data_IF_152285359166
#
_entry.id   IF_152285359166
#
_cell.length_a   1.000
_cell.length_b   1.000
_cell.length_c   1.000
_cell.angle_alpha   90.00
_cell.angle_beta   90.00
_cell.angle_gamma   90.00
#
_symmetry.space_group_name_H-M   'P 1'
#
loop_
_entity.id
_entity.type
_entity.pdbx_description
1 polymer ?
#
# COMPACT_ATOMS: atom_id res chain seq x y z
N UNK A 1 53.62 -24.95 -1.93
CA UNK A 1 53.69 -23.64 -2.49
C UNK A 1 51.76 -23.93 -1.68
N UNK A 2 51.61 -22.78 -0.93
CA UNK A 2 50.02 -22.24 0.04
C UNK A 2 49.22 -21.51 -0.74
N UNK A 3 49.63 -21.11 -1.67
CA UNK A 3 48.80 -20.13 -2.67
C UNK A 3 47.52 -20.60 -2.90
N UNK A 4 46.73 -21.86 -2.80
CA UNK A 4 45.69 -22.15 -3.21
C UNK A 4 44.26 -21.86 -2.65
N UNK A 5 44.53 -21.44 -0.63
CA UNK A 5 43.64 -21.23 -0.49
C UNK A 5 42.92 -20.06 0.22
N UNK A 6 43.22 -19.08 -0.54
CA UNK A 6 43.22 -17.86 -0.45
C UNK A 6 41.99 -17.22 -1.27
N UNK A 7 41.85 -18.55 -2.61
CA UNK A 7 41.14 -16.97 -3.61
C UNK A 7 39.54 -17.85 -3.24
N UNK A 8 39.15 -18.89 -2.09
CA UNK A 8 38.27 -19.70 -2.36
C UNK A 8 37.52 -18.27 -1.37
N UNK A 9 38.27 -17.84 -0.26
CA UNK A 9 37.05 -17.08 0.36
C UNK A 9 36.81 -15.57 0.38
N UNK A 10 37.56 -15.01 -0.55
CA UNK A 10 37.34 -14.18 -0.99
C UNK A 10 36.03 -14.51 -2.60
N UNK A 11 36.54 -15.22 -3.04
CA UNK A 11 34.68 -15.12 -3.93
C UNK A 11 33.44 -15.69 -3.26
N UNK A 12 33.78 -16.59 -2.30
CA UNK A 12 32.45 -16.50 -1.27
C UNK A 12 31.91 -15.57 -0.48
N UNK A 13 32.29 -14.54 -0.12
CA UNK A 13 32.20 -12.84 0.34
C UNK A 13 31.18 -12.24 -1.16
N UNK A 14 32.24 -12.50 -2.27
CA UNK A 14 31.64 -12.16 -3.26
C UNK A 14 30.44 -12.15 -3.70
N UNK A 15 30.03 -13.57 -4.04
CA UNK A 15 28.95 -14.45 -4.05
C UNK A 15 27.53 -13.44 -3.33
N UNK A 16 28.22 -14.00 -1.98
CA UNK A 16 27.22 -13.80 -0.78
C UNK A 16 26.81 -11.62 -0.79
N UNK A 17 27.49 -10.57 -1.31
CA UNK A 17 27.60 -9.24 -1.61
C UNK A 17 26.76 -9.34 -3.00
N UNK A 18 27.00 -9.97 -3.98
CA UNK A 18 26.13 -9.37 -5.31
C UNK A 18 24.74 -10.91 -4.93
N UNK A 19 24.39 -11.43 -4.39
CA UNK A 19 23.25 -11.75 -3.75
C UNK A 19 22.47 -11.27 -3.11
N UNK A 20 23.00 -10.39 -2.11
CA UNK A 20 22.50 -9.48 -1.27
C UNK A 20 22.05 -8.06 -2.30
N UNK A 21 23.03 -7.38 -3.11
CA UNK A 21 22.62 -6.53 -3.84
C UNK A 21 21.76 -6.67 -4.52
N UNK A 22 21.68 -8.20 -5.44
CA UNK A 22 20.39 -8.14 -6.81
C UNK A 22 19.81 -8.41 -5.61
N UNK A 23 18.86 -9.61 -4.42
CA UNK A 23 17.89 -9.63 -3.36
C UNK A 23 17.23 -8.14 -3.29
N UNK A 24 18.05 -6.71 -2.96
CA UNK A 24 17.41 -5.92 -2.48
C UNK A 24 17.39 -5.34 -3.39
N UNK A 25 17.89 -4.99 -4.40
CA UNK A 25 17.63 -4.24 -5.88
C UNK A 25 16.18 -4.83 -6.20
N UNK A 26 16.28 -6.36 -6.33
CA UNK A 26 14.51 -6.57 -6.92
C UNK A 26 13.59 -6.14 -5.93
N UNK A 27 13.80 -6.67 -4.65
CA UNK A 27 13.20 -6.14 -3.35
C UNK A 27 12.45 -4.38 -3.40
N UNK A 28 13.32 -3.66 -4.15
CA UNK A 28 13.43 -2.13 -4.28
C UNK A 28 12.66 -1.76 -5.28
N UNK A 29 13.01 -2.63 -6.01
CA UNK A 29 11.77 -2.73 -7.80
C UNK A 29 10.30 -2.78 -7.23
N UNK A 30 10.28 -4.17 -6.25
CA UNK A 30 8.95 -4.78 -6.10
C UNK A 30 8.59 -3.43 -5.10
N UNK A 31 8.96 -3.09 -3.79
CA UNK A 31 8.66 -2.31 -3.37
C UNK A 31 8.16 -0.94 -4.01
N UNK A 32 8.95 0.01 -4.91
CA UNK A 32 8.84 1.07 -6.29
C UNK A 32 7.00 0.74 -6.72
N UNK A 33 6.89 -0.31 -7.11
CA UNK A 33 5.21 -1.03 -7.61
C UNK A 33 4.70 -1.14 -6.90
N UNK A 34 4.48 -1.71 -5.53
CA UNK A 34 3.83 -1.60 -4.75
C UNK A 34 3.46 -0.63 -4.05
N UNK A 35 4.18 0.43 -3.61
CA UNK A 35 4.24 1.96 -3.14
C UNK A 35 3.42 2.28 -4.83
N UNK A 36 3.40 2.57 -5.92
CA UNK A 36 2.67 2.96 -6.88
C UNK A 36 1.08 2.24 -6.85
N UNK A 37 1.06 0.94 -6.69
CA UNK A 37 -0.60 0.51 -6.95
C UNK A 37 -0.58 0.98 -5.15
N UNK A 38 -0.44 1.28 -4.20
CA UNK A 38 -0.71 1.55 -2.93
C UNK A 38 -1.26 2.87 -3.21
N UNK A 39 -0.28 3.98 -3.77
CA UNK A 39 -0.56 5.00 -4.25
C UNK A 39 -2.17 5.32 -5.23
N UNK A 40 -2.24 4.57 -6.19
CA UNK A 40 -2.88 4.58 -6.87
C UNK A 40 -4.58 4.02 -6.31
N UNK A 41 -4.63 3.75 -4.95
CA UNK A 41 -5.41 2.98 -4.35
C UNK A 41 -6.20 1.64 -4.66
N UNK A 42 -5.21 0.75 -5.38
CA UNK A 42 -5.79 -0.30 -6.05
C UNK A 42 -6.05 -1.85 -5.02
N UNK A 43 -5.70 -1.01 -3.85
CA UNK A 43 -5.50 -2.04 -2.82
C UNK A 43 -7.36 -1.56 -1.99
N UNK A 44 -7.99 -0.97 -1.95
CA UNK A 44 -9.00 -0.20 -1.60
C UNK A 44 -9.87 -0.90 -1.95
N UNK A 45 -10.67 -1.36 -1.35
CA UNK A 45 -12.15 -1.62 -1.47
C UNK A 45 -13.41 -0.94 -1.00
N UNK A 46 -14.06 -1.15 -1.86
CA UNK A 46 -15.44 -0.01 -1.35
C UNK A 46 -16.18 -0.97 -0.64
N UNK A 47 -16.31 -0.15 0.43
CA UNK A 47 -17.11 0.25 2.19
C UNK A 47 -18.23 0.81 1.97
N UNK A 48 -19.36 -0.59 2.34
CA UNK A 48 -20.48 -0.03 2.62
C UNK A 48 -21.19 0.58 3.68
N UNK A 49 -21.64 2.19 3.58
CA UNK A 49 -22.16 2.84 4.73
C UNK A 49 -23.42 1.99 5.64
N UNK A 50 -23.86 2.42 6.52
CA UNK A 50 -25.24 1.95 7.35
C UNK A 50 -26.13 2.48 6.69
N UNK A 51 -27.54 1.73 6.79
CA UNK A 51 -28.07 2.24 5.75
C UNK A 51 -29.10 3.24 6.23
N UNK A 52 -29.24 4.61 5.34
CA UNK A 52 -30.17 5.11 5.65
C UNK A 52 -31.55 4.90 5.97
N UNK A 53 -32.25 5.55 7.14
CA UNK A 53 -33.64 5.58 7.54
C UNK A 53 -34.77 5.34 6.11
N UNK A 54 -34.56 5.70 4.79
CA UNK A 54 -35.05 5.69 3.93
C UNK A 54 -34.42 5.65 2.68
N UNK A 55 -34.88 5.29 1.26
CA UNK A 55 -34.02 4.35 0.76
C UNK A 55 -33.61 6.09 -0.51
N UNK A 56 -32.52 5.99 -0.35
CA UNK A 56 -31.47 7.18 -1.36
C UNK A 56 -31.48 7.52 -2.64
N UNK A 57 -31.99 7.95 -3.43
CA UNK A 57 -31.66 8.20 -4.90
C UNK A 57 -31.04 8.95 -5.52
N UNK A 58 -30.56 9.81 -5.04
CA UNK A 58 -29.30 11.17 -5.51
C UNK A 58 -28.64 11.52 -4.36
N UNK A 59 -27.24 11.73 -4.85
CA UNK A 59 -26.30 12.46 -3.76
C UNK A 59 -26.43 13.47 -4.28
N UNK A 60 -26.91 14.74 -3.15
CA UNK A 60 -27.38 15.88 -3.43
C UNK A 60 -26.13 16.57 -3.31
N UNK A 61 -25.42 16.14 -2.21
CA UNK A 61 -23.68 16.99 -2.50
C UNK A 61 -22.87 16.25 -1.34
N UNK A 62 -21.54 16.32 -1.48
CA UNK A 62 -20.81 16.05 -0.94
C UNK A 62 -19.65 17.27 -0.34
N UNK A 63 -18.69 17.43 0.98
CA UNK A 63 -18.43 18.65 1.51
C UNK A 63 -17.03 17.74 2.28
N UNK A 64 -15.72 18.31 2.41
CA UNK A 64 -14.88 17.48 2.83
C UNK A 64 -15.08 18.84 4.24
N UNK A 65 -14.83 18.05 5.38
CA UNK A 65 -14.54 18.73 6.71
C UNK A 65 -13.46 19.28 6.72
N UNK A 66 -12.62 20.35 8.06
CA UNK A 66 -11.22 20.80 8.57
C UNK A 66 -10.56 19.46 8.93
N UNK A 67 -11.31 18.76 9.26
CA UNK A 67 -10.59 17.58 10.42
C UNK A 67 -10.23 15.97 9.31
N UNK A 68 -10.36 16.62 8.11
CA UNK A 68 -10.23 15.70 6.85
C UNK A 68 -11.55 14.39 6.58
N UNK A 69 -12.65 14.73 7.02
CA UNK A 69 -13.69 14.10 6.99
C UNK A 69 -14.94 14.48 6.26
N UNK A 70 -15.07 13.47 5.40
CA UNK A 70 -16.33 13.97 4.22
C UNK A 70 -17.87 13.56 4.90
N UNK A 71 -18.24 14.57 4.59
CA UNK A 71 -20.12 14.27 4.69
C UNK A 71 -20.35 14.39 3.60
N UNK A 72 -21.43 13.67 3.39
CA UNK A 72 -22.36 13.02 2.42
C UNK A 72 -23.43 13.36 2.62
N UNK A 73 -24.22 14.05 1.30
CA UNK A 73 -25.76 14.43 1.36
C UNK A 73 -26.89 13.43 0.57
N UNK A 74 -27.45 12.93 0.87
CA UNK A 74 -28.34 11.97 -0.30
C UNK A 74 -29.39 12.63 0.08
N UNK A 75 -30.35 12.28 -1.25
CA UNK A 75 -31.86 12.78 -0.95
C UNK A 75 -32.70 11.33 -1.41
N UNK A 76 -34.11 11.05 -0.60
CA UNK A 76 -34.97 10.26 -0.99
C UNK A 76 -36.05 10.52 -1.83
N UNK A 77 -36.63 9.26 -2.25
CA UNK A 77 -37.94 9.42 -3.03
C UNK A 77 -38.77 10.46 -2.08
N UNK A 78 -38.89 11.02 -0.88
CA UNK A 78 -39.92 11.73 -0.34
C UNK A 78 -39.15 13.60 -0.44
N UNK A 79 -38.49 13.38 -0.78
CA UNK A 79 -37.44 14.26 -0.76
C UNK A 79 -36.89 15.31 0.65
N UNK A 80 -36.24 14.30 1.20
CA UNK A 80 -35.82 14.28 2.74
C UNK A 80 -34.37 14.35 2.28
N UNK A 81 -34.10 14.90 2.80
CA UNK A 81 -31.84 15.01 2.68
C UNK A 81 -31.08 14.41 4.37
N UNK A 82 -30.87 13.31 3.81
CA UNK A 82 -29.79 12.53 5.24
C UNK A 82 -28.41 13.19 4.94
N UNK A 83 -27.67 13.80 5.72
CA UNK A 83 -26.14 13.47 5.69
C UNK A 83 -25.16 12.96 6.48
N UNK A 84 -24.26 11.99 6.21
CA UNK A 84 -23.98 11.16 7.10
C UNK A 84 -21.99 11.39 7.01
N UNK A 85 -21.24 11.54 8.29
CA UNK A 85 -20.22 12.00 8.13
C UNK A 85 -19.21 10.89 8.58
N UNK A 86 -18.60 10.23 7.33
CA UNK A 86 -17.12 8.94 7.83
C UNK A 86 -17.92 7.67 8.23
N UNK A 87 -17.57 6.94 8.66
CA UNK A 87 -17.99 5.28 8.86
C UNK A 87 -18.67 5.30 10.02
N UNK A 88 -19.30 6.28 10.74
CA UNK A 88 -20.22 6.03 11.99
C UNK A 88 -20.98 4.94 11.62
N UNK A 89 -21.60 4.12 12.70
CA UNK A 89 -22.79 3.31 12.46
C UNK A 89 -24.15 3.77 12.88
N UNK A 90 -23.97 4.91 13.42
CA UNK A 90 -25.13 5.70 13.33
C UNK A 90 -24.94 7.25 12.36
N UNK A 91 -24.45 7.07 11.30
CA UNK A 91 -24.32 8.06 10.87
C UNK A 91 -25.50 9.41 10.08
N UNK A 92 -26.23 8.76 9.70
CA UNK A 92 -27.53 9.24 8.76
C UNK A 92 -28.36 10.42 10.05
N UNK A 93 -28.31 11.71 9.71
CA UNK A 93 -28.71 12.63 10.81
C UNK A 93 -29.36 13.67 8.76
N UNK A 94 -30.89 13.53 9.44
CA UNK A 94 -32.06 14.31 8.71
C UNK A 94 -31.22 15.71 8.93
N UNK A 95 -31.55 16.54 7.43
CA UNK A 95 -31.18 17.87 7.54
C UNK A 95 -31.47 18.97 6.46
N UNK A 96 -31.27 19.93 6.35
CA UNK A 96 -32.24 20.71 5.59
C UNK A 96 -30.64 21.85 5.22
N UNK A 97 -29.89 21.38 5.54
CA UNK A 97 -28.57 22.03 4.77
C UNK A 97 -28.33 21.90 3.43
N UNK A 98 -28.52 23.17 2.60
CA UNK A 98 -28.48 23.26 0.73
C UNK A 98 -27.18 22.27 0.28
N UNK A 99 -27.46 21.66 -0.45
CA UNK A 99 -26.87 20.37 -1.13
C UNK A 99 -25.98 20.70 -1.98
N UNK A 100 -24.98 21.75 -2.27
CA UNK A 100 -24.34 21.99 -3.09
C UNK A 100 -23.63 20.86 -3.95
N UNK A 101 -23.31 20.24 -5.05
CA UNK A 101 -22.78 18.74 -5.67
C UNK A 101 -21.51 18.56 -5.49
N UNK A 102 -20.38 19.83 -5.32
CA UNK A 102 -19.06 19.62 -4.61
C UNK A 102 -18.99 20.80 -3.68
N UNK A 103 -18.48 21.04 -2.73
CA UNK A 103 -18.25 22.03 -2.41
C UNK A 103 -16.80 21.40 -2.04
N UNK A 104 -16.01 21.84 -2.83
CA UNK A 104 -13.90 21.74 -2.53
C UNK A 104 -13.79 22.69 -1.15
N UNK A 105 -13.39 22.38 0.19
CA UNK A 105 -13.26 23.73 1.15
C UNK A 105 -11.40 23.46 1.39
N UNK A 106 -11.12 24.76 1.60
CA UNK A 106 -10.13 25.53 1.87
C UNK A 106 -8.72 24.11 1.80
N UNK A 107 -7.95 24.57 0.46
CA UNK A 107 -6.44 23.64 0.47
C UNK A 107 -7.19 23.89 -1.38
N UNK A 108 -5.88 23.87 -1.81
CA UNK A 108 -5.68 24.11 -3.50
C UNK A 108 -6.59 23.08 -4.07
N UNK A 109 -6.66 23.21 -4.95
CA UNK A 109 -7.55 21.98 -5.41
C UNK A 109 -6.28 21.18 -6.19
N UNK A 110 -5.79 19.53 -5.93
CA UNK A 110 -5.06 19.22 -6.61
C UNK A 110 -5.00 19.91 -8.56
N UNK A 111 -6.11 20.75 -8.93
CA UNK A 111 -5.96 21.24 -10.30
C UNK A 111 -5.23 22.43 -10.43
N UNK A 112 -3.97 22.58 -10.15
CA UNK A 112 -3.32 23.24 -11.65
C UNK A 112 -2.97 22.95 -12.35
N UNK A 113 -3.73 21.42 -12.72
CA UNK A 113 -3.36 20.61 -14.17
C UNK A 113 -5.04 20.23 -13.68
N UNK A 114 -5.50 20.34 -15.46
CA UNK A 114 -6.42 19.42 -16.19
C UNK A 114 -6.18 17.85 -16.21
N UNK A 115 -5.38 17.84 -15.36
CA UNK A 115 -4.55 16.11 -15.22
C UNK A 115 -5.94 15.05 -14.48
N UNK A 116 -6.47 14.22 -14.55
CA UNK A 116 -6.80 12.99 -14.39
C UNK A 116 -6.70 12.37 -12.92
N UNK A 117 -7.62 12.41 -12.37
CA UNK A 117 -6.85 12.01 -10.80
C UNK A 117 -5.93 10.57 -10.92
N UNK A 118 -5.04 10.32 -10.28
CA UNK A 118 -4.21 9.74 -10.36
C UNK A 118 -4.69 7.94 -9.58
N UNK A 119 -5.45 8.54 -9.05
CA UNK A 119 -6.29 7.12 -8.08
C UNK A 119 -6.59 6.37 -9.65
N UNK A 120 -6.81 4.79 -9.02
CA UNK A 120 -7.79 3.65 -10.28
C UNK A 120 -8.67 3.26 -9.07
N UNK A 121 -9.97 4.28 -9.15
CA UNK A 121 -11.17 3.36 -8.14
C UNK A 121 -12.29 2.26 -8.85
N UNK A 122 -11.60 1.58 -8.21
CA UNK A 122 -13.09 0.24 -8.85
C UNK A 122 -14.51 0.36 -9.27
N UNK A 123 -14.45 -0.49 -9.56
CA UNK A 123 -16.32 -0.16 -10.07
C UNK A 123 -16.97 -0.41 -8.62
N UNK A 124 -18.13 0.41 -7.97
CA UNK A 124 -19.01 -0.32 -6.83
C UNK A 124 -19.61 -1.88 -6.86
N UNK A 125 -19.81 -2.46 -5.73
CA UNK A 125 -20.60 -3.35 -6.16
C UNK A 125 -22.01 -3.83 -6.72
N UNK A 126 -22.35 -3.49 -7.61
CA UNK A 126 -24.04 -3.20 -8.30
C UNK A 126 -23.66 -2.21 -9.28
N UNK A 127 -25.01 -2.27 -9.44
CA UNK A 127 -25.82 -1.42 -10.80
C UNK A 127 -26.07 0.06 -9.61
N UNK A 128 -24.83 1.12 -10.30
CA UNK A 128 -24.90 2.23 -9.84
C UNK A 128 -26.11 3.49 -10.18
N UNK A 129 -27.23 3.99 -9.43
CA UNK A 129 -27.73 4.86 -9.56
C UNK A 129 -27.14 6.22 -9.56
N UNK A 130 -26.52 6.57 -8.98
CA UNK A 130 -25.81 7.73 -8.94
C UNK A 130 -24.38 8.23 -7.75
N UNK A 131 -23.41 8.90 -8.15
CA UNK A 131 -22.39 8.82 -8.09
C UNK A 131 -21.35 10.12 -7.90
N UNK A 132 -20.85 10.72 -6.87
CA UNK A 132 -19.35 11.75 -6.26
C UNK A 132 -18.50 11.39 -6.15
N UNK A 133 -17.77 12.60 -6.71
CA UNK A 133 -16.24 11.94 -6.05
C UNK A 133 -15.70 13.53 -5.07
N UNK A 134 -15.11 13.13 -4.22
CA UNK A 134 -15.08 14.34 -3.57
C UNK A 134 -12.65 13.97 -3.57
N UNK A 135 -12.31 15.47 -3.48
CA UNK A 135 -10.57 15.05 -3.59
C UNK A 135 -10.26 16.52 -2.47
N UNK A 136 -9.11 15.60 -2.09
CA UNK A 136 -8.89 17.04 -1.57
C UNK A 136 -7.02 16.71 -1.04
N UNK A 137 -6.39 17.94 -1.15
CA UNK A 137 -4.82 17.75 -1.10
C UNK A 137 -4.65 18.29 -0.08
N UNK A 138 -3.92 18.15 1.02
CA UNK A 138 -2.75 18.26 1.96
C UNK A 138 -1.51 19.06 0.98
N UNK A 139 -0.77 19.13 1.98
CA UNK A 139 0.41 19.67 1.54
C UNK A 139 1.56 18.51 1.37
N UNK A 140 1.25 17.06 1.66
CA UNK A 140 2.46 15.97 1.46
C UNK A 140 1.57 14.82 1.27
N UNK A 141 -0.15 14.84 1.11
CA UNK A 141 -0.84 14.28 1.19
C UNK A 141 -2.10 14.48 0.13
N UNK A 142 -2.73 13.47 -0.26
CA UNK A 142 -3.83 13.74 -1.52
C UNK A 142 -4.76 12.75 -0.17
N UNK A 143 -6.47 12.87 -0.20
CA UNK A 143 -7.62 12.29 -0.36
C UNK A 143 -8.09 12.24 -1.18
N UNK A 144 -8.80 11.16 -1.77
CA UNK A 144 -10.18 10.59 -2.81
C UNK A 144 -11.02 9.86 -1.83
N UNK A 145 -12.37 10.49 -1.82
CA UNK A 145 -13.52 9.57 -1.35
C UNK A 145 -14.54 9.95 -2.85
N UNK A 146 -14.91 8.37 -3.02
CA UNK A 146 -15.94 8.28 -4.03
C UNK A 146 -17.39 7.87 -3.07
N UNK A 147 -18.37 8.44 -3.33
CA UNK A 147 -19.44 7.66 -3.09
C UNK A 147 -20.32 7.37 -4.01
N UNK A 148 -21.24 6.21 -4.01
CA UNK A 148 -22.07 5.66 -4.83
C UNK A 148 -23.43 5.18 -4.49
N UNK A 149 -24.63 5.52 -4.45
CA UNK A 149 -25.64 4.73 -4.56
C UNK A 149 -26.17 3.75 -5.18
N UNK A 150 -26.13 2.79 -4.83
CA UNK A 150 -26.60 1.48 -5.77
C UNK A 150 -28.62 1.68 -5.84
N UNK A 151 -29.00 0.77 -6.93
CA UNK A 151 -30.18 0.23 -6.83
C UNK A 151 -30.96 -0.47 -5.97
N UNK A 152 -29.94 -1.03 -4.91
CA UNK A 152 -30.90 -1.34 -4.08
C UNK A 152 -30.75 -0.35 -2.85
N UNK A 153 -30.52 0.86 -3.15
CA UNK A 153 -30.11 1.85 -1.39
C UNK A 153 -29.25 1.79 -0.60
N UNK A 154 -28.38 1.05 -0.93
CA UNK A 154 -27.27 0.98 -0.47
C UNK A 154 -26.32 2.02 -0.47
N UNK A 155 -25.48 3.07 0.07
CA UNK A 155 -24.69 3.75 0.06
C UNK A 155 -23.17 3.57 0.15
N UNK A 156 -22.55 3.31 -0.68
CA UNK A 156 -21.45 2.45 -0.71
C UNK A 156 -19.84 4.05 -0.64
N UNK A 157 -18.97 3.75 -0.22
CA UNK A 157 -17.62 4.36 0.44
C UNK A 157 -16.29 3.96 -0.44
N UNK A 158 -15.49 4.70 -1.27
CA UNK A 158 -14.50 4.08 -1.21
C UNK A 158 -13.57 5.35 -0.77
N UNK A 159 -12.52 5.24 -0.06
CA UNK A 159 -12.30 6.36 0.98
C UNK A 159 -10.44 5.93 0.69
N UNK A 160 -9.49 6.88 -0.21
CA UNK A 160 -7.70 6.34 -0.17
C UNK A 160 -7.78 8.05 0.22
N UNK A 161 -6.67 7.20 1.20
CA UNK A 161 -5.21 8.51 1.60
C UNK A 161 -3.88 8.25 0.91
N UNK A 162 -3.32 9.15 -0.28
CA UNK A 162 -1.64 8.89 0.21
C UNK A 162 -1.06 9.78 0.19
N UNK A 163 0.17 9.89 0.88
CA UNK A 163 0.97 10.56 0.88
C UNK A 163 2.58 10.20 0.69
N UNK A 164 3.62 10.98 0.46
CA UNK A 164 4.87 10.91 0.13
C UNK A 164 5.34 10.17 1.33
N UNK A 165 5.11 10.52 2.27
CA UNK A 165 5.45 9.66 3.55
C UNK A 165 5.09 7.95 3.67
N UNK A 166 3.70 8.21 3.00
CA UNK A 166 3.43 6.61 3.55
C UNK A 166 4.11 5.56 2.23
N UNK A 167 4.50 6.10 0.57
CA UNK A 167 5.57 5.77 -0.06
C UNK A 167 6.63 5.40 0.26
N UNK A 168 7.20 5.93 1.06
CA UNK A 168 8.48 5.92 1.77
C UNK A 168 8.37 4.98 2.45
N UNK A 169 7.51 4.73 3.18
CA UNK A 169 7.24 3.99 4.43
C UNK A 169 7.24 2.33 3.57
N UNK A 170 6.67 2.43 2.62
CA UNK A 170 6.53 0.87 1.77
C UNK A 170 7.97 0.70 1.02
N UNK A 171 8.66 1.27 0.71
CA UNK A 171 10.00 1.28 -0.17
C UNK A 171 10.46 0.78 0.65
N UNK A 172 10.74 1.28 2.25
CA UNK A 172 11.79 1.04 2.82
C UNK A 172 11.61 -0.71 3.60
N UNK A 173 10.20 -0.53 3.86
CA UNK A 173 10.21 -2.14 4.37
C UNK A 173 10.20 -3.25 2.87
N UNK A 174 9.72 -3.17 1.67
CA UNK A 174 10.45 -3.87 0.91
C UNK A 174 11.75 -3.95 0.59
N UNK A 175 12.43 -2.68 0.87
CA UNK A 175 14.02 -2.73 0.77
C UNK A 175 14.29 -3.69 1.91
N UNK A 176 14.08 -3.54 2.85
CA UNK A 176 14.96 -3.97 4.21
C UNK A 176 14.67 -5.04 4.27
N UNK A 177 12.88 -5.91 3.81
CA UNK A 177 12.61 -6.95 3.42
C UNK A 177 13.52 -7.96 2.39
N UNK A 178 14.17 -7.35 1.56
CA UNK A 178 14.41 -8.06 0.45
C UNK A 178 16.55 -7.91 0.72
N UNK A 179 16.17 -7.11 1.32
CA UNK A 179 17.95 -7.28 1.61
C UNK A 179 18.09 -8.32 2.78
N UNK A 180 16.97 -9.07 3.64
CA UNK A 180 17.08 -9.72 4.79
C UNK A 180 16.87 -11.06 4.73
N UNK A 181 15.61 -11.49 3.54
CA UNK A 181 15.70 -12.38 2.47
C UNK A 181 17.03 -13.12 1.53
N UNK A 182 17.47 -11.52 0.84
CA UNK A 182 19.11 -12.08 0.69
C UNK A 182 20.11 -12.93 1.55
N UNK A 183 20.15 -12.44 2.62
CA UNK A 183 21.03 -12.41 3.10
C UNK A 183 20.71 -14.11 3.74
N UNK A 184 19.52 -14.43 4.27
CA UNK A 184 18.73 -15.74 4.47
C UNK A 184 19.39 -16.46 3.05
N UNK A 185 19.41 -16.32 2.01
CA UNK A 185 19.58 -16.92 0.82
C UNK A 185 20.89 -17.32 0.68
N UNK A 186 21.85 -16.36 1.07
CA UNK A 186 23.49 -16.42 1.27
C UNK A 186 23.60 -17.15 1.95
N UNK A 187 23.21 -16.99 3.00
CA UNK A 187 23.63 -18.05 4.31
C UNK A 187 23.28 -19.56 4.05
N UNK A 188 22.31 -19.90 3.65
CA UNK A 188 21.93 -20.96 3.31
C UNK A 188 22.37 -21.80 2.24
N UNK A 189 22.98 -20.88 1.62
CA UNK A 189 24.58 -21.86 0.47
C UNK A 189 25.47 -21.55 0.88
N UNK A 190 26.07 -20.82 1.72
CA UNK A 190 27.54 -20.49 2.06
C UNK A 190 27.81 -21.63 3.30
N UNK A 191 26.72 -21.53 4.25
CA UNK A 191 26.84 -22.29 5.63
C UNK A 191 27.14 -23.89 5.41
N UNK A 192 26.68 -24.72 4.43
CA UNK A 192 26.33 -25.72 3.99
C UNK A 192 28.14 -26.30 3.23
N UNK A 193 28.29 -25.13 2.80
CA UNK A 193 30.10 -25.45 2.03
C UNK A 193 30.89 -24.93 2.82
N UNK A 194 30.75 -24.27 3.41
CA UNK A 194 31.86 -23.51 4.70
C UNK A 194 31.79 -24.92 5.66
N UNK A 195 30.77 -25.49 5.96
CA UNK A 195 30.90 -26.92 6.90
C UNK A 195 31.83 -27.99 6.43
N UNK A 196 30.84 -28.14 5.12
CA UNK A 196 31.76 -29.31 4.11
C UNK A 196 33.35 -28.85 3.84
N UNK A 197 33.50 -27.71 3.66
CA UNK A 197 35.03 -27.57 3.67
C UNK A 197 35.82 -27.63 4.63
N UNK A 198 35.23 -27.23 6.13
CA UNK A 198 36.37 -27.45 7.38
C UNK A 198 36.04 -28.83 7.31
N UNK A 199 35.29 -29.91 6.93
CA UNK A 199 35.16 -31.39 7.29
C UNK A 199 36.08 -31.89 6.18
N UNK A 200 36.55 -31.38 5.36
CA UNK A 200 38.30 -31.98 4.80
C UNK A 200 39.41 -31.23 5.17
N UNK A 201 39.21 -30.14 5.79
CA UNK A 201 40.66 -29.97 6.54
C UNK A 201 40.75 -30.34 7.54
N UNK A 202 39.68 -30.80 8.12
CA UNK A 202 40.11 -32.16 9.48
C UNK A 202 40.76 -33.30 9.41
N UNK A 203 40.30 -33.45 8.02
CA UNK A 203 40.28 -35.32 7.96
C UNK A 203 41.63 -35.22 7.17
N UNK A 204 41.95 -34.14 6.45
CA UNK A 204 43.57 -33.92 6.03
C UNK A 204 44.75 -33.83 7.22
N UNK A 205 44.21 -33.05 8.25
CA UNK A 205 45.20 -32.65 9.34
C UNK A 205 45.11 -33.98 10.31
N UNK A 206 44.31 -35.35 10.20
CA UNK A 206 44.60 -36.36 11.13
C UNK A 206 45.60 -37.11 10.18
N UNK A 207 45.60 -37.21 8.76
CA UNK A 207 46.22 -37.68 8.20
C UNK A 207 47.33 -37.53 8.14
N UNK A 208 47.74 -36.30 8.13
CA UNK A 208 49.80 -35.89 8.55
C UNK A 208 50.34 -36.36 9.71
N UNK A 209 49.36 -36.02 10.64
CA UNK A 209 49.57 -36.71 12.24
C UNK A 209 50.27 -38.19 12.09
N UNK A 210 49.40 -39.01 11.47
CA UNK A 210 49.02 -40.52 11.39
C UNK A 210 50.96 -40.55 11.12
N UNK A 211 50.82 -39.91 9.90
CA UNK A 211 52.42 -40.32 9.24
C UNK A 211 53.30 -39.66 9.98
N UNK A 212 53.71 -38.87 10.52
CA UNK A 212 54.97 -38.58 11.60
C UNK A 212 54.72 -38.81 12.45
N UNK A 213 53.92 -40.43 13.17
CA UNK A 213 54.07 -41.11 14.42
C UNK A 213 54.56 -42.75 13.69
N UNK A 214 54.41 -43.16 12.51
CA UNK A 214 54.51 -43.97 11.69
C UNK A 214 55.83 -44.02 11.29
#
# INVERSE_FOLDING_TARGET
MKKSLWFGSCGFFLIAIVCAVLTGTVGGLAGAVGSNMEYKGAFVSWQRLTAPPQKPVEIVGAKMGRDGWATIHVKTMDNRIYSCRGRSVECWVETNAPANKVENFGGGSCVGSKSKSPYSVSNPPGKVVDRIQVEFCGADYGTLIEYAILDDGNVWMWNHTSGALAGLGVMAICAIGGALAGMALGAAIVIPFWIRWLARRNRQGSSSRAAETA
#
